data_IF_180609835103
#
_entry.id   IF_180609835103
#
_cell.length_a   1.000
_cell.length_b   1.000
_cell.length_c   1.000
_cell.angle_alpha   90.00
_cell.angle_beta   90.00
_cell.angle_gamma   90.00
#
_symmetry.space_group_name_H-M   'P 1'
#
loop_
_entity.id
_entity.type
_entity.pdbx_description
1 polymer ?
#
# COMPACT_ATOMS: atom_id res chain seq x y z
N UNK A 1 11.35 -0.79 -9.21
CA UNK A 1 12.41 -0.91 -9.74
C UNK A 1 13.13 -2.40 -10.36
N UNK A 2 13.56 -2.68 -11.23
CA UNK A 2 13.95 -4.22 -11.50
C UNK A 2 15.57 -3.81 -11.25
N UNK A 3 15.76 -4.93 -10.77
CA UNK A 3 16.99 -4.95 -10.30
C UNK A 3 17.94 -5.64 -10.81
N UNK A 4 19.64 -5.41 -10.73
CA UNK A 4 20.39 -6.65 -11.69
C UNK A 4 21.71 -6.79 -10.39
N UNK A 5 22.09 -8.52 -10.89
CA UNK A 5 23.01 -8.58 -9.48
C UNK A 5 24.26 -9.10 -10.66
N UNK A 6 24.94 -8.59 -11.12
CA UNK A 6 26.31 -8.73 -12.21
C UNK A 6 26.30 -8.52 -13.45
N UNK A 7 24.97 -7.56 -13.70
CA UNK A 7 24.72 -7.73 -15.41
C UNK A 7 23.36 -8.17 -15.22
N UNK A 8 22.88 -9.67 -14.64
CA UNK A 8 21.79 -10.41 -14.87
C UNK A 8 20.54 -9.79 -14.16
N UNK A 9 19.52 -9.83 -14.34
CA UNK A 9 18.02 -9.43 -13.80
C UNK A 9 17.79 -10.34 -12.90
N UNK A 10 17.72 -10.06 -11.60
CA UNK A 10 17.34 -10.74 -10.14
C UNK A 10 15.93 -10.78 -9.97
N UNK A 11 15.42 -9.46 -10.59
CA UNK A 11 13.44 -9.50 -10.62
C UNK A 11 13.16 -7.78 -9.90
N UNK A 12 12.40 -7.59 -9.51
CA UNK A 12 11.03 -6.25 -9.91
C UNK A 12 11.06 -6.45 -8.03
N UNK A 13 11.54 -4.76 -7.42
CA UNK A 13 11.14 -4.22 -6.33
C UNK A 13 9.44 -3.61 -6.83
N UNK A 14 8.62 -3.64 -5.97
CA UNK A 14 7.43 -2.74 -6.29
C UNK A 14 7.38 -1.80 -5.17
N UNK A 15 7.41 -0.46 -4.94
CA UNK A 15 7.43 0.40 -3.87
C UNK A 15 6.06 1.49 -3.78
N UNK A 16 5.00 0.95 -2.29
CA UNK A 16 4.17 1.85 -2.06
C UNK A 16 4.56 2.94 -1.67
N UNK A 17 4.40 4.38 -2.08
CA UNK A 17 5.14 5.28 -1.70
C UNK A 17 3.84 5.99 -0.27
N UNK A 18 4.03 6.42 0.90
CA UNK A 18 3.37 7.37 1.88
C UNK A 18 2.31 8.29 1.37
N UNK A 19 1.10 8.64 1.78
CA UNK A 19 0.61 10.11 1.59
C UNK A 19 0.86 11.39 2.17
N UNK A 20 1.21 10.58 3.79
CA UNK A 20 1.62 11.77 4.60
C UNK A 20 2.54 12.06 5.15
N UNK A 21 3.92 11.94 3.78
CA UNK A 21 5.11 12.53 3.49
C UNK A 21 5.35 13.09 1.73
N UNK A 22 4.38 13.68 1.30
CA UNK A 22 4.25 14.29 0.21
C UNK A 22 5.57 14.84 -0.42
N UNK A 23 6.48 15.31 0.24
CA UNK A 23 7.54 16.36 -0.54
C UNK A 23 8.47 14.94 -0.42
N UNK A 24 8.47 14.15 0.40
CA UNK A 24 9.46 13.23 0.73
C UNK A 24 9.49 11.76 -1.17
N UNK A 25 8.07 11.61 -0.79
CA UNK A 25 7.35 11.06 -1.83
C UNK A 25 7.20 11.19 -3.22
N UNK A 26 7.41 12.48 -3.47
CA UNK A 26 7.52 13.34 -4.71
C UNK A 26 8.63 13.40 -5.03
N UNK A 27 9.44 13.68 -4.34
CA UNK A 27 11.27 13.11 -4.79
C UNK A 27 11.62 11.93 -4.45
N UNK A 28 11.10 11.15 -4.31
CA UNK A 28 11.38 9.58 -4.48
C UNK A 28 11.02 9.13 -6.41
N UNK A 29 9.46 9.61 -5.94
CA UNK A 29 8.76 9.25 -7.64
C UNK A 29 9.69 9.85 -8.22
N UNK A 30 9.89 11.05 -8.31
CA UNK A 30 10.39 11.91 -9.77
C UNK A 30 11.68 11.67 -9.74
N UNK A 31 12.61 11.25 -9.18
CA UNK A 31 13.69 10.41 -9.15
C UNK A 31 13.44 9.14 -9.82
N UNK A 32 12.48 8.14 -9.87
CA UNK A 32 12.61 6.93 -10.56
C UNK A 32 11.98 7.03 -11.88
N UNK A 33 11.11 8.42 -11.90
CA UNK A 33 11.17 8.54 -13.97
C UNK A 33 11.76 8.76 -14.26
N UNK A 34 12.89 9.74 -13.89
CA UNK A 34 14.11 10.52 -14.27
C UNK A 34 13.79 11.47 -15.36
N UNK A 35 12.15 12.43 -15.14
CA UNK A 35 11.57 13.33 -15.79
C UNK A 35 12.44 14.68 -15.81
N UNK A 36 13.24 14.76 -14.67
CA UNK A 36 14.61 16.03 -14.24
C UNK A 36 15.85 15.76 -15.07
N UNK A 37 15.92 15.01 -16.26
CA UNK A 37 16.72 14.61 -16.75
C UNK A 37 17.64 13.32 -16.40
N UNK A 38 18.67 13.10 -16.83
CA UNK A 38 19.53 11.94 -17.00
C UNK A 38 20.70 11.35 -15.82
N UNK A 39 20.79 12.71 -14.94
CA UNK A 39 21.68 12.81 -13.80
C UNK A 39 21.17 12.84 -12.76
N UNK A 40 19.31 13.07 -13.08
CA UNK A 40 18.39 12.91 -12.12
C UNK A 40 17.42 11.90 -12.16
N UNK A 41 18.06 10.82 -11.74
CA UNK A 41 17.19 9.65 -11.69
C UNK A 41 18.08 8.02 -11.29
N UNK A 42 17.44 7.40 -10.97
CA UNK A 42 18.08 6.29 -9.78
C UNK A 42 18.14 5.03 -10.56
N UNK A 43 17.73 5.18 -12.22
CA UNK A 43 18.48 4.53 -13.52
C UNK A 43 20.19 4.51 -13.37
N UNK A 44 20.51 2.93 -13.38
CA UNK A 44 22.16 3.02 -13.41
C UNK A 44 22.97 2.71 -11.87
N UNK A 45 21.74 3.46 -10.85
CA UNK A 45 22.43 3.60 -9.70
C UNK A 45 22.72 1.76 -9.06
N UNK A 46 23.85 2.31 -8.14
CA UNK A 46 24.06 0.98 -7.67
C UNK A 46 23.78 0.93 -6.04
N UNK A 47 23.40 -0.25 -5.50
CA UNK A 47 23.20 -0.55 -4.14
C UNK A 47 24.22 -0.43 -3.14
N UNK A 48 25.08 0.66 -2.98
CA UNK A 48 26.29 0.92 -2.38
C UNK A 48 26.81 0.27 -1.05
N UNK A 49 25.52 0.15 -0.52
CA UNK A 49 26.02 -0.41 1.22
C UNK A 49 25.01 -1.46 1.50
N UNK A 50 24.86 -2.53 1.46
CA UNK A 50 24.14 -3.95 1.84
C UNK A 50 24.88 -4.18 3.12
N UNK A 51 24.20 -4.31 4.39
CA UNK A 51 24.58 -4.96 5.70
C UNK A 51 23.54 -6.13 6.14
N UNK A 52 24.04 -6.91 5.88
CA UNK A 52 22.89 -8.27 6.24
C UNK A 52 22.40 -8.70 7.53
N UNK A 53 20.96 -9.03 7.48
CA UNK A 53 19.93 -8.72 8.82
C UNK A 53 19.99 -6.86 9.75
N UNK A 54 19.94 -5.86 8.09
CA UNK A 54 19.67 -4.96 8.39
C UNK A 54 19.28 -3.82 7.48
N UNK A 55 19.71 -4.02 6.76
CA UNK A 55 19.60 -2.85 5.66
C UNK A 55 20.29 -2.75 4.12
N UNK A 56 19.63 -2.51 3.00
CA UNK A 56 20.17 -2.16 1.93
C UNK A 56 19.86 -1.11 1.50
N UNK A 57 21.21 -0.11 1.19
CA UNK A 57 21.12 1.51 0.80
C UNK A 57 21.51 1.74 -0.62
N UNK A 58 20.56 2.74 -1.38
CA UNK A 58 21.22 3.30 -2.79
C UNK A 58 20.55 4.56 -2.96
N UNK A 59 20.69 4.86 -4.30
CA UNK A 59 20.28 6.59 -4.60
C UNK A 59 21.17 7.11 -4.40
N UNK A 60 22.69 7.30 -4.10
CA UNK A 60 23.59 7.68 -4.57
C UNK A 60 23.70 8.31 -5.77
N UNK A 61 22.79 9.09 -6.66
CA UNK A 61 22.91 9.33 -8.38
C UNK A 61 24.48 9.92 -8.64
N UNK A 62 24.68 10.64 -8.17
CA UNK A 62 26.01 11.46 -8.55
C UNK A 62 27.60 10.83 -8.02
N UNK A 63 28.08 9.89 -7.27
CA UNK A 63 29.14 9.96 -7.03
C UNK A 63 29.11 8.10 -7.00
N UNK A 64 27.83 7.26 -6.64
CA UNK A 64 27.51 5.70 -6.48
C UNK A 64 28.29 5.30 -5.07
N UNK A 65 28.47 6.01 -4.53
CA UNK A 65 29.28 5.21 -3.22
C UNK A 65 28.99 5.61 -2.33
N UNK A 66 28.08 6.53 -2.08
CA UNK A 66 27.35 6.59 -0.60
C UNK A 66 27.75 8.10 -0.17
N UNK A 67 28.59 8.89 -1.04
CA UNK A 67 29.23 10.07 -0.50
C UNK A 67 28.28 11.15 -1.28
N UNK A 68 27.57 10.93 -1.98
CA UNK A 68 27.11 11.94 -2.92
C UNK A 68 25.44 11.52 -3.02
N UNK A 69 24.89 12.11 -4.01
CA UNK A 69 23.09 12.71 -4.02
C UNK A 69 22.58 13.42 -3.91
N UNK A 70 21.32 13.97 -4.45
CA UNK A 70 20.67 15.08 -4.76
C UNK A 70 19.23 14.87 -5.23
N UNK A 71 18.80 15.91 -3.90
CA UNK A 71 17.35 16.15 -4.02
C UNK A 71 16.67 16.66 -5.29
N UNK A 72 15.23 16.61 -5.73
CA UNK A 72 15.09 17.53 -6.88
C UNK A 72 14.36 19.22 -6.50
N UNK A 73 14.81 18.87 -5.04
CA UNK A 73 14.92 20.60 -4.27
C UNK A 73 15.43 21.39 -4.31
N UNK A 74 17.12 20.88 -4.61
CA UNK A 74 17.99 21.53 -4.06
C UNK A 74 19.31 20.11 -3.38
N UNK A 75 20.67 20.38 -2.85
CA UNK A 75 21.76 19.27 -2.48
C UNK A 75 20.61 18.59 -1.49
N UNK A 76 19.89 19.17 -0.77
CA UNK A 76 19.27 18.14 0.79
C UNK A 76 17.96 19.29 0.78
N UNK A 77 17.19 18.16 1.44
CA UNK A 77 15.77 19.22 1.71
C UNK A 77 15.55 18.37 3.07
N UNK A 78 14.79 19.08 4.38
CA UNK A 78 14.08 18.90 5.42
C UNK A 78 13.38 17.83 5.74
N UNK A 79 13.53 17.25 7.06
CA UNK A 79 12.60 16.08 7.49
C UNK A 79 11.72 16.49 7.56
N UNK A 80 10.30 15.57 6.67
CA UNK A 80 8.42 16.16 6.53
C UNK A 80 8.40 15.51 7.90
N UNK A 81 8.02 14.49 8.35
CA UNK A 81 7.60 13.65 9.68
C UNK A 81 8.27 12.42 10.40
N UNK A 82 8.27 12.21 11.38
CA UNK A 82 8.20 11.00 11.90
C UNK A 82 7.15 9.94 12.62
N UNK A 83 6.00 10.03 11.84
CA UNK A 83 4.55 9.42 11.90
C UNK A 83 5.16 7.81 11.89
N UNK A 84 5.79 7.64 11.14
CA UNK A 84 5.87 6.24 10.45
C UNK A 84 7.44 5.83 11.81
N UNK A 85 7.61 4.42 11.98
CA UNK A 85 8.13 3.82 12.33
C UNK A 85 9.36 2.89 11.35
N UNK A 86 10.07 2.75 11.70
CA UNK A 86 10.96 1.39 11.22
C UNK A 86 10.89 0.08 11.84
N UNK A 87 9.48 -0.10 11.89
CA UNK A 87 8.86 -1.24 12.31
C UNK A 87 9.00 -2.69 11.50
N UNK A 88 9.68 -2.83 10.37
CA UNK A 88 10.03 -3.89 10.14
C UNK A 88 9.96 -4.40 8.81
N UNK A 89 10.69 -5.63 8.49
CA UNK A 89 11.44 -5.64 6.87
C UNK A 89 10.09 -5.12 5.60
N UNK A 90 10.99 -4.30 4.60
CA UNK A 90 10.32 -4.04 3.34
C UNK A 90 10.31 -2.41 3.85
N UNK A 91 10.32 -1.71 5.30
CA UNK A 91 10.15 -0.52 5.44
C UNK A 91 10.85 0.27 4.80
N UNK A 92 10.60 1.84 3.72
CA UNK A 92 11.99 2.26 2.71
C UNK A 92 11.69 3.95 4.13
N UNK A 93 12.95 4.44 4.04
CA UNK A 93 13.41 5.43 4.59
C UNK A 93 14.22 6.06 3.44
N UNK A 94 14.57 7.35 4.16
CA UNK A 94 15.48 8.30 3.79
C UNK A 94 16.94 7.83 4.54
N UNK A 95 18.05 7.90 3.68
CA UNK A 95 19.53 7.51 4.54
C UNK A 95 20.10 9.14 4.56
N UNK A 96 20.18 9.71 5.64
CA UNK A 96 20.76 10.67 6.13
C UNK A 96 22.03 10.30 6.98
N UNK A 97 22.53 11.42 7.14
CA UNK A 97 23.67 11.60 8.38
C UNK A 97 23.54 12.52 8.80
N UNK A 98 22.65 13.48 8.82
CA UNK A 98 22.33 14.39 9.54
C UNK A 98 20.74 15.11 9.67
N UNK A 99 20.20 15.59 10.70
CA UNK A 99 19.10 16.18 10.59
C UNK A 99 18.97 17.66 9.39
N UNK A 100 17.86 17.32 8.82
CA UNK A 100 16.65 18.11 7.75
C UNK A 100 18.03 18.12 6.61
N UNK A 101 18.74 16.70 6.14
CA UNK A 101 19.81 16.60 5.59
C UNK A 101 19.15 15.48 4.06
N UNK A 102 17.72 15.20 3.94
CA UNK A 102 17.56 14.70 3.09
C UNK A 102 18.47 14.53 1.85
N UNK A 103 18.32 13.36 0.61
CA UNK A 103 18.58 14.18 -0.73
C UNK A 103 17.84 12.74 -1.41
N UNK A 104 18.77 12.44 -2.44
CA UNK A 104 18.33 10.99 -3.12
C UNK A 104 18.35 9.92 -2.39
N UNK A 105 19.51 9.56 -1.47
CA UNK A 105 19.61 8.32 -1.07
C UNK A 105 18.24 7.79 -0.04
N UNK A 106 18.51 6.24 -0.19
CA UNK A 106 17.11 5.70 0.35
C UNK A 106 17.36 4.51 1.07
N UNK A 107 17.07 3.99 2.10
CA UNK A 107 16.94 2.58 2.27
C UNK A 107 16.14 1.81 2.86
N UNK A 108 16.12 0.50 2.51
CA UNK A 108 15.37 -0.61 2.68
C UNK A 108 15.76 -1.83 3.74
N UNK A 109 14.86 -1.68 4.74
CA UNK A 109 14.88 -2.61 5.98
C UNK A 109 14.95 -3.93 5.89
N UNK A 110 15.76 -4.51 6.09
CA UNK A 110 15.60 -5.96 6.09
C UNK A 110 15.07 -6.77 7.43
N UNK A 111 15.05 -6.17 8.48
CA UNK A 111 15.03 -6.17 10.18
C UNK A 111 14.26 -5.03 10.25
N UNK A 112 13.75 -4.52 11.30
CA UNK A 112 13.37 -3.67 12.34
C UNK A 112 14.73 -3.09 12.55
N UNK A 113 14.07 -1.78 12.70
CA UNK A 113 15.32 -0.49 13.25
C UNK A 113 15.17 0.38 13.75
N UNK A 114 14.52 0.37 15.01
CA UNK A 114 14.09 1.22 16.00
C UNK A 114 14.67 2.43 16.78
N UNK A 115 16.12 2.03 16.01
CA UNK A 115 17.39 3.31 16.72
C UNK A 115 17.47 4.10 15.63
N UNK A 116 16.78 4.19 14.31
CA UNK A 116 16.49 5.48 13.11
C UNK A 116 14.84 5.86 13.52
N UNK A 117 14.06 5.44 14.44
CA UNK A 117 13.01 5.93 14.41
C UNK A 117 12.94 7.54 14.97
N UNK A 118 12.64 8.76 14.48
CA UNK A 118 12.68 9.89 14.44
C UNK A 118 13.95 10.50 14.43
N UNK A 119 14.70 9.93 13.26
CA UNK A 119 15.85 9.96 12.48
C UNK A 119 16.04 10.06 11.32
N UNK A 120 15.28 9.08 11.21
CA UNK A 120 15.27 8.90 9.20
C UNK A 120 13.76 8.94 8.81
N UNK A 121 13.28 9.43 7.72
CA UNK A 121 11.80 10.24 7.33
C UNK A 121 11.70 8.64 6.42
N UNK A 122 10.60 7.66 7.09
CA UNK A 122 9.93 6.50 6.74
C UNK A 122 9.16 6.97 5.50
N UNK A 123 9.00 6.93 4.41
CA UNK A 123 8.35 7.12 3.07
C UNK A 123 7.60 6.38 2.49
N UNK A 124 7.66 4.62 2.35
CA UNK A 124 7.04 4.50 1.66
C UNK A 124 7.39 2.48 2.42
N UNK A 125 6.66 1.32 1.65
CA UNK A 125 7.33 0.13 1.77
C UNK A 125 6.98 -1.04 0.44
N UNK A 126 8.56 -1.97 0.62
CA UNK A 126 7.65 -3.18 -0.82
C UNK A 126 6.99 -4.01 -0.61
N UNK A 127 5.42 -3.84 -1.29
CA UNK A 127 4.71 -4.37 -1.91
C UNK A 127 4.99 -5.11 -2.31
N UNK A 128 6.21 -5.68 -3.00
CA UNK A 128 6.26 -6.85 -4.05
C UNK A 128 7.94 -6.81 -4.55
N UNK A 129 8.45 -8.04 -4.34
CA UNK A 129 9.66 -8.27 -4.81
C UNK A 129 10.75 -8.12 -3.69
N UNK A 130 10.25 -8.50 -2.24
CA UNK A 130 11.13 -8.96 -0.82
C UNK A 130 12.00 -10.03 -1.10
N UNK A 131 12.28 -10.94 -2.30
CA UNK A 131 12.97 -11.72 -2.20
C UNK A 131 13.66 -10.96 -2.78
N UNK A 132 13.69 -10.27 -3.71
CA UNK A 132 14.66 -9.77 -4.23
C UNK A 132 15.64 -9.30 -3.39
N UNK A 133 15.19 -8.27 -2.61
CA UNK A 133 15.79 -7.81 -1.60
C UNK A 133 16.65 -8.35 -0.52
N UNK A 134 16.02 -9.70 -0.26
CA UNK A 134 16.70 -10.90 0.01
C UNK A 134 18.20 -11.28 -0.88
N UNK A 135 17.78 -11.62 -2.04
CA UNK A 135 18.81 -12.14 -2.76
C UNK A 135 19.65 -10.79 -2.86
N UNK A 136 19.66 -9.48 -2.83
CA UNK A 136 20.76 -8.74 -2.45
C UNK A 136 21.38 -8.75 -1.31
N UNK A 137 20.84 -9.37 -0.08
CA UNK A 137 21.42 -9.34 1.08
C UNK A 137 22.48 -10.35 1.27
N UNK A 138 22.50 -11.63 0.49
CA UNK A 138 23.67 -12.23 0.19
C UNK A 138 24.71 -11.64 -0.33
N UNK A 139 25.00 -10.66 -0.86
CA UNK A 139 26.09 -9.87 -1.46
C UNK A 139 26.61 -8.65 -0.58
N UNK A 140 26.23 -8.42 1.25
CA UNK A 140 26.11 -7.85 1.70
C UNK A 140 27.57 -8.51 2.64
N UNK A 141 28.26 -7.28 3.28
CA UNK A 141 29.21 -7.29 4.48
C UNK A 141 29.10 -6.59 5.69
N UNK A 142 29.54 -7.00 6.93
CA UNK A 142 29.43 -6.89 8.15
C UNK A 142 29.71 -4.96 8.11
N UNK A 143 30.24 -4.18 7.37
CA UNK A 143 30.89 -2.89 6.79
C UNK A 143 30.08 -2.57 5.94
N UNK A 144 28.83 -3.26 5.63
CA UNK A 144 28.27 -2.41 4.27
C UNK A 144 28.58 -2.94 2.82
N UNK A 145 30.58 -3.17 2.70
CA UNK A 145 30.50 -3.47 1.35
C UNK A 145 29.70 -4.40 0.26
N UNK A 146 29.48 -3.96 -0.97
CA UNK A 146 28.71 -5.56 -1.91
C UNK A 146 30.18 -6.08 -2.27
N UNK A 147 29.60 -7.16 -1.86
CA UNK A 147 30.69 -8.16 -2.98
C UNK A 147 30.04 -8.70 -4.27
N UNK A 148 28.90 -8.39 -4.84
CA UNK A 148 28.62 -8.16 -6.41
C UNK A 148 28.37 -6.92 -6.43
N UNK A 149 28.21 -6.81 -7.57
CA UNK A 149 27.38 -5.63 -8.29
C UNK A 149 25.88 -5.68 -8.35
N UNK A 150 25.25 -5.03 -7.29
CA UNK A 150 23.91 -4.93 -7.59
C UNK A 150 23.38 -3.37 -8.16
N UNK A 151 22.20 -3.36 -9.12
CA UNK A 151 22.23 -2.25 -9.88
C UNK A 151 20.49 -1.66 -10.18
N UNK A 152 19.89 -0.50 -10.05
CA UNK A 152 19.01 -0.69 -10.54
C UNK A 152 19.09 -0.55 -11.57
N UNK A 153 18.54 -1.75 -12.82
CA UNK A 153 18.60 -1.40 -14.29
C UNK A 153 17.90 -0.49 -14.66
N UNK A 154 16.44 -0.61 -14.07
CA UNK A 154 15.18 0.13 -14.52
C UNK A 154 14.11 0.62 -13.48
N UNK A 155 13.75 1.58 -13.69
CA UNK A 155 12.18 2.79 -12.45
C UNK A 155 11.98 3.56 -13.24
N UNK A 156 10.82 3.56 -12.90
CA UNK A 156 9.86 4.39 -13.38
C UNK A 156 8.44 3.97 -12.30
N UNK A 157 7.77 5.32 -12.24
CA UNK A 157 6.05 5.38 -11.38
C UNK A 157 5.11 4.38 -12.45
N UNK A 158 5.06 3.28 -11.44
CA UNK A 158 3.44 2.63 -12.36
C UNK A 158 2.51 3.11 -12.37
N UNK A 159 1.92 3.05 -13.40
CA UNK A 159 0.48 3.93 -13.20
C UNK A 159 -0.72 2.43 -13.20
N UNK A 160 -1.74 2.81 -12.41
CA UNK A 160 -2.85 1.66 -11.59
C UNK A 160 -3.25 1.06 -13.42
N UNK A 161 -3.20 1.46 -14.75
CA UNK A 161 -3.62 1.21 -15.67
C UNK A 161 -2.72 -0.57 -16.70
N UNK A 162 -1.69 -0.29 -15.77
CA UNK A 162 -0.79 -1.33 -16.19
C UNK A 162 0.03 -2.45 -15.13
N UNK A 163 -0.82 -2.52 -13.91
CA UNK A 163 -0.33 -3.44 -13.02
C UNK A 163 -1.02 -5.10 -13.82
N UNK A 164 -1.05 -5.81 -13.72
CA UNK A 164 -1.49 -7.11 -14.14
C UNK A 164 -2.15 -7.42 -12.96
N UNK A 165 -3.50 -6.98 -13.29
CA UNK A 165 -4.27 -7.57 -12.08
C UNK A 165 -4.12 -9.36 -12.39
N UNK A 166 -3.53 -9.95 -11.61
CA UNK A 166 -3.81 -11.04 -10.96
C UNK A 166 -5.32 -11.35 -10.96
N UNK A 167 -5.88 -11.27 -12.07
CA UNK A 167 -7.59 -12.05 -12.05
C UNK A 167 -7.20 -13.04 -11.08
N UNK A 168 -7.46 -13.53 -9.71
CA UNK A 168 -7.36 -14.39 -8.75
C UNK A 168 -8.90 -14.31 -8.91
N UNK A 169 -9.64 -14.74 -10.07
CA UNK A 169 -11.37 -14.84 -9.67
C UNK A 169 -11.34 -15.69 -11.30
N UNK A 170 -11.26 -16.85 -10.85
CA UNK A 170 -11.22 -18.45 -11.98
C UNK A 170 -13.15 -18.42 -11.11
N UNK A 171 -14.27 -18.42 -11.86
CA UNK A 171 -15.48 -18.45 -11.54
C UNK A 171 -15.45 -20.15 -11.10
N UNK A 172 -15.85 -20.01 -9.74
CA UNK A 172 -15.32 -21.35 -9.34
C UNK A 172 -16.63 -22.18 -9.85
N UNK A 173 -17.38 -22.40 -10.41
CA UNK A 173 -18.68 -22.84 -11.04
C UNK A 173 -18.32 -23.07 -12.20
N UNK A 174 -17.88 -24.51 -12.87
CA UNK A 174 -18.35 -24.85 -14.07
C UNK A 174 -20.01 -25.30 -13.95
N UNK A 175 -20.53 -24.27 -15.48
CA UNK A 175 -21.86 -24.98 -15.34
C UNK A 175 -22.39 -26.20 -15.71
N UNK A 176 -21.99 -27.33 -15.87
CA UNK A 176 -21.81 -28.24 -16.13
C UNK A 176 -22.21 -29.47 -14.93
N UNK A 177 -21.98 -29.28 -14.02
CA UNK A 177 -22.06 -29.84 -12.96
C UNK A 177 -23.21 -29.50 -12.05
N UNK A 178 -24.47 -28.69 -11.75
CA UNK A 178 -25.80 -28.31 -11.11
C UNK A 178 -26.36 -29.52 -11.21
N UNK A 179 -26.54 -30.73 -11.97
CA UNK A 179 -27.48 -31.46 -12.33
C UNK A 179 -27.45 -33.00 -11.31
N UNK A 180 -26.71 -32.53 -9.77
CA UNK A 180 -26.89 -34.07 -9.25
C UNK A 180 -26.93 -33.82 -8.18
N UNK A 181 -27.62 -33.29 -7.45
CA UNK A 181 -28.68 -33.19 -6.20
C UNK A 181 -30.01 -33.60 -6.02
N UNK A 182 -30.64 -34.75 -6.65
CA UNK A 182 -31.92 -35.17 -6.49
C UNK A 182 -31.72 -36.57 -5.98
N UNK A 183 -31.66 -37.14 -4.36
CA UNK A 183 -32.43 -38.59 -4.13
C UNK A 183 -31.61 -38.26 -2.86
N UNK A 184 -32.46 -38.10 -2.07
CA UNK A 184 -32.53 -38.49 -0.71
C UNK A 184 -34.03 -38.53 -0.03
N UNK A 185 -35.36 -39.67 -0.76
CA UNK A 185 -36.63 -39.40 0.06
C UNK A 185 -36.38 -40.38 1.44
N UNK A 186 -37.36 -39.84 2.47
CA UNK A 186 -38.37 -41.00 3.19
C UNK A 186 -37.34 -41.03 4.64
N UNK A 187 -38.18 -40.66 5.90
CA UNK A 187 -38.64 -41.45 7.39
C UNK A 187 -38.36 -41.49 8.59
N UNK A 188 -39.65 -40.87 9.00
CA UNK A 188 -39.91 -40.99 10.20
C UNK A 188 -39.30 -40.91 11.90
N UNK A 189 -39.45 -39.75 12.28
CA UNK A 189 -40.44 -39.54 13.25
C UNK A 189 -39.54 -40.50 14.14
N UNK A 190 -39.09 -39.76 15.82
CA UNK A 190 -39.53 -39.65 17.23
C UNK A 190 -39.56 -38.79 17.96
N UNK A 191 -40.41 -38.45 18.85
CA UNK A 191 -40.74 -37.63 20.15
C UNK A 191 -39.40 -37.36 21.02
N UNK A 192 -39.25 -35.88 21.33
CA UNK A 192 -39.60 -35.10 22.61
C UNK A 192 -39.62 -33.42 22.20
N UNK A 193 -40.20 -33.14 23.03
CA UNK A 193 -40.94 -31.61 22.96
C UNK A 193 -40.46 -30.60 23.94
N UNK A 194 -40.06 -29.61 23.60
CA UNK A 194 -40.18 -28.67 23.85
C UNK A 194 -39.61 -28.16 25.67
N UNK A 195 -38.53 -26.95 26.09
CA UNK A 195 -38.44 -25.57 25.82
C UNK A 195 -37.08 -25.24 26.55
N UNK A 196 -36.07 -24.77 25.65
CA UNK A 196 -35.76 -23.29 26.20
C UNK A 196 -34.54 -22.42 25.70
N UNK A 197 -34.47 -21.47 24.96
CA UNK A 197 -33.30 -20.77 24.53
C UNK A 197 -32.94 -20.81 23.14
N UNK A 198 -33.51 -20.56 21.99
CA UNK A 198 -32.89 -19.96 20.74
C UNK A 198 -32.81 -18.36 21.04
N UNK A 199 -31.09 -17.93 20.90
CA UNK A 199 -31.15 -16.50 20.96
C UNK A 199 -28.92 -16.73 21.22
N UNK A 200 -28.47 -17.80 21.25
CA UNK A 200 -27.16 -17.84 21.08
C UNK A 200 -26.37 -18.18 19.61
N UNK A 201 -27.12 -18.86 18.93
CA UNK A 201 -26.71 -19.44 18.14
C UNK A 201 -26.16 -18.96 16.28
N UNK A 202 -27.11 -17.30 15.96
CA UNK A 202 -26.32 -17.12 14.78
C UNK A 202 -25.21 -16.40 15.30
N UNK A 203 -24.97 -15.91 15.93
CA UNK A 203 -23.27 -15.68 16.37
C UNK A 203 -22.06 -16.34 16.54
N UNK A 204 -22.39 -17.58 17.48
CA UNK A 204 -21.70 -19.16 17.37
C UNK A 204 -21.67 -19.79 15.73
N UNK A 205 -22.69 -19.49 14.45
CA UNK A 205 -22.31 -20.27 13.64
C UNK A 205 -21.97 -18.86 12.56
N UNK A 206 -22.09 -17.67 12.94
CA UNK A 206 -21.23 -16.64 12.40
C UNK A 206 -19.72 -17.14 12.56
N UNK A 207 -19.75 -16.56 14.02
CA UNK A 207 -18.07 -17.11 14.31
C UNK A 207 -17.51 -18.31 13.86
N UNK A 208 -18.11 -19.80 13.76
CA UNK A 208 -17.85 -20.86 12.92
C UNK A 208 -17.47 -20.80 11.99
N UNK A 209 -18.29 -20.22 10.66
CA UNK A 209 -18.18 -19.48 9.74
C UNK A 209 -16.83 -18.89 9.28
N UNK A 210 -16.88 -17.65 10.28
CA UNK A 210 -15.35 -16.60 10.22
C UNK A 210 -14.52 -17.72 10.73
N UNK A 211 -14.37 -18.88 11.37
CA UNK A 211 -13.30 -19.80 11.64
C UNK A 211 -13.19 -20.61 10.63
N UNK A 212 -14.21 -21.30 9.65
CA UNK A 212 -13.99 -21.66 8.85
C UNK A 212 -13.73 -20.76 7.59
N UNK A 213 -13.87 -19.78 7.33
CA UNK A 213 -13.17 -19.21 6.11
C UNK A 213 -11.73 -19.00 6.70
N UNK A 214 -11.18 -18.85 7.42
CA UNK A 214 -10.03 -18.22 8.01
C UNK A 214 -9.16 -19.38 8.00
N UNK A 215 -9.71 -20.67 7.72
CA UNK A 215 -8.79 -22.12 7.78
C UNK A 215 -8.49 -22.39 6.57
N UNK A 216 -9.18 -21.48 5.33
CA UNK A 216 -8.86 -22.01 3.96
C UNK A 216 -8.51 -20.80 3.18
N UNK A 217 -7.76 -19.85 4.03
CA UNK A 217 -6.71 -18.63 3.87
C UNK A 217 -5.20 -19.40 4.53
N UNK A 218 -4.63 -20.64 4.31
CA UNK A 218 -2.93 -20.46 4.16
C UNK A 218 -2.90 -21.44 3.24
N UNK A 219 -1.82 -21.02 1.86
CA UNK A 219 -1.36 -22.19 2.12
C UNK A 219 -0.04 -21.45 2.11
N UNK A 220 0.96 -22.20 2.88
CA UNK A 220 2.48 -22.13 3.25
C UNK A 220 3.32 -22.41 2.42
N UNK A 221 4.05 -21.63 1.80
CA UNK A 221 5.79 -21.98 1.44
C UNK A 221 6.64 -20.64 1.69
N UNK A 222 6.87 -20.06 3.09
CA UNK A 222 8.01 -20.54 3.29
C UNK A 222 7.67 -20.74 4.81
N UNK A 223 8.40 -21.81 5.58
CA UNK A 223 8.11 -22.06 6.39
C UNK A 223 9.43 -21.19 7.63
N UNK A 224 9.21 -20.54 8.10
CA UNK A 224 9.96 -19.85 9.03
C UNK A 224 9.39 -18.53 9.77
N UNK A 225 8.10 -18.95 10.41
CA UNK A 225 7.51 -17.32 11.40
C UNK A 225 6.15 -18.51 12.08
N UNK A 226 6.94 -19.33 12.82
CA UNK A 226 6.35 -19.54 14.32
C UNK A 226 7.08 -19.19 15.30
N UNK A 227 6.61 -17.24 15.35
CA UNK A 227 6.92 -16.97 17.02
C UNK A 227 7.15 -15.39 16.62
N UNK A 228 5.63 -14.91 16.59
CA UNK A 228 5.54 -13.56 16.57
C UNK A 228 3.55 -13.06 16.90
N UNK A 229 3.22 -14.32 17.52
CA UNK A 229 1.81 -14.39 17.75
C UNK A 229 1.29 -13.02 18.36
N UNK A 230 -0.13 -12.91 17.97
CA UNK A 230 -1.29 -12.00 18.42
C UNK A 230 -1.12 -10.26 18.80
N UNK A 231 0.47 -9.75 19.54
CA UNK A 231 0.40 -9.05 19.84
C UNK A 231 0.47 -7.91 18.94
N UNK A 232 1.28 -8.00 17.50
CA UNK A 232 1.29 -6.67 16.69
C UNK A 232 -0.12 -6.96 15.86
N UNK A 233 -0.86 -7.66 15.63
CA UNK A 233 -2.16 -7.76 15.39
C UNK A 233 -3.57 -6.78 16.38
N UNK A 234 -2.96 -6.97 17.66
CA UNK A 234 -3.32 -6.11 18.98
C UNK A 234 -3.13 -4.60 18.45
N UNK A 235 -1.79 -4.22 18.46
CA UNK A 235 -1.12 -3.08 18.13
C UNK A 235 -1.76 -2.42 17.03
N UNK A 236 -1.98 -2.84 15.86
CA UNK A 236 -2.52 -2.64 14.77
C UNK A 236 -3.80 -2.16 15.16
N UNK A 237 -4.85 -3.02 15.18
CA UNK A 237 -6.09 -3.16 16.02
C UNK A 237 -5.86 -1.52 16.28
N UNK A 238 -5.14 -1.29 17.56
CA UNK A 238 -5.46 -0.58 18.53
C UNK A 238 -4.92 1.25 17.85
N UNK A 239 -3.81 0.72 16.79
CA UNK A 239 -3.44 2.03 16.44
C UNK A 239 -4.54 2.40 15.03
N UNK A 240 -5.11 1.49 14.59
CA UNK A 240 -6.40 2.27 13.63
C UNK A 240 -7.63 2.92 14.63
N UNK A 241 -7.84 2.34 15.85
CA UNK A 241 -9.28 2.92 16.45
C UNK A 241 -8.50 4.32 16.95
N UNK A 242 -6.89 4.45 17.40
CA UNK A 242 -6.75 5.75 17.76
C UNK A 242 -6.45 6.69 16.77
N UNK A 243 -6.12 6.17 15.53
CA UNK A 243 -6.53 7.07 13.92
C UNK A 243 -8.10 7.39 14.10
N UNK A 244 -8.92 6.82 14.16
CA UNK A 244 -10.30 7.06 13.69
C UNK A 244 -10.63 7.98 14.86
N UNK A 245 -10.37 7.59 15.95
CA UNK A 245 -10.96 8.85 17.13
C UNK A 245 -10.19 9.98 16.91
N UNK A 246 -8.72 9.92 16.74
CA UNK A 246 -7.95 11.43 16.29
C UNK A 246 -8.84 12.30 15.10
N UNK A 247 -9.29 11.74 14.03
CA UNK A 247 -10.48 12.13 13.04
C UNK A 247 -11.44 12.49 13.45
N UNK A 248 -12.25 11.94 13.95
CA UNK A 248 -13.28 11.98 14.95
C UNK A 248 -12.85 13.30 15.78
N UNK A 249 -12.11 13.59 16.62
CA UNK A 249 -11.60 14.60 17.31
C UNK A 249 -11.11 15.88 17.04
N UNK A 250 -10.65 15.83 15.98
CA UNK A 250 -10.13 16.91 15.08
C UNK A 250 -10.95 17.93 14.60
N UNK A 251 -12.55 17.12 14.57
CA UNK A 251 -13.85 17.78 13.85
C UNK A 251 -14.30 18.75 14.92
N UNK A 252 -13.76 19.63 15.62
CA UNK A 252 -14.13 20.51 16.10
C UNK A 252 -15.12 21.73 15.95
N UNK A 253 -16.13 21.16 15.96
CA UNK A 253 -17.52 22.24 15.63
C UNK A 253 -17.80 22.37 14.36
N UNK A 254 -18.12 22.11 13.45
CA UNK A 254 -19.48 22.64 12.31
C UNK A 254 -20.58 21.49 12.61
N UNK A 255 -21.46 22.46 13.01
CA UNK A 255 -23.22 21.72 13.24
C UNK A 255 -23.17 20.91 12.18
N UNK A 256 -23.21 19.69 11.98
CA UNK A 256 -23.60 18.87 10.86
C UNK A 256 -25.59 19.08 11.24
N UNK A 257 -25.96 19.83 10.02
CA UNK A 257 -26.96 19.86 9.68
C UNK A 257 -27.50 18.51 9.55
N UNK A 258 -27.65 17.58 10.38
CA UNK A 258 -29.02 16.54 11.00
C UNK A 258 -29.89 17.11 10.26
N UNK A 259 -30.45 16.88 8.83
CA UNK A 259 -32.01 16.76 8.33
C UNK A 259 -32.34 15.98 9.58
N UNK A 260 -33.25 16.71 9.85
CA UNK A 260 -34.31 15.56 11.13
C UNK A 260 -35.10 14.48 10.31
N UNK A 261 -34.97 13.41 11.29
CA UNK A 261 -35.64 12.40 10.41
C UNK A 261 -36.82 12.27 10.02
N UNK A 262 -38.10 12.22 9.81
CA UNK A 262 -39.37 11.77 10.04
C UNK A 262 -39.28 11.09 11.20
N UNK A 263 -39.98 11.97 12.28
CA UNK A 263 -40.63 11.47 13.61
C UNK A 263 -41.43 10.14 13.33
N UNK A 264 -41.10 8.87 13.56
CA UNK A 264 -41.89 7.47 13.32
C UNK A 264 -40.83 6.19 13.38
N UNK A 265 -39.28 6.16 13.12
CA UNK A 265 -38.14 4.91 12.76
C UNK A 265 -38.14 4.24 13.88
N UNK A 266 -38.64 3.60 14.82
CA UNK A 266 -38.43 3.14 15.83
C UNK A 266 -37.80 1.62 14.94
N UNK A 267 -36.89 1.12 14.31
CA UNK A 267 -35.72 0.31 14.30
C UNK A 267 -35.17 -0.07 13.26
N UNK A 268 -33.85 -0.07 13.06
CA UNK A 268 -32.92 -0.50 12.03
C UNK A 268 -33.27 -1.78 10.91
N UNK A 269 -34.56 -2.59 11.46
CA UNK A 269 -35.00 -3.24 10.37
C UNK A 269 -36.14 -2.71 9.23
N UNK A 270 -36.06 -1.79 9.45
CA UNK A 270 -37.44 -0.64 8.28
C UNK A 270 -36.54 -0.33 7.17
N UNK A 271 -35.11 -0.58 6.98
CA UNK A 271 -34.11 0.11 6.31
C UNK A 271 -34.00 -0.90 4.94
N UNK A 272 -34.17 -2.25 5.30
CA UNK A 272 -33.93 -3.33 4.72
C UNK A 272 -35.36 -4.09 3.64
N UNK A 273 -36.15 -2.91 3.94
CA UNK A 273 -37.60 -2.92 3.32
C UNK A 273 -37.80 -1.87 2.36
N UNK A 274 -36.91 -0.96 2.20
CA UNK A 274 -37.22 0.54 1.17
C UNK A 274 -37.15 -0.10 0.08
N UNK A 275 -38.53 0.25 -1.04
CA UNK A 275 -38.50 -0.05 -2.36
C UNK A 275 -37.04 0.30 -3.09
N UNK A 276 -37.12 -1.21 -4.07
CA UNK A 276 -35.81 -0.95 -5.12
C UNK A 276 -35.76 0.47 -5.77
N UNK A 277 -34.95 1.19 -5.48
CA UNK A 277 -34.35 2.43 -6.52
C UNK A 277 -35.32 2.22 -8.17
N UNK A 278 -35.91 2.75 -8.28
CA UNK A 278 -36.49 3.06 -9.69
C UNK A 278 -35.38 3.01 -10.94
N UNK A 279 -35.83 1.67 -12.03
CA UNK A 279 -35.08 1.83 -13.28
C UNK A 279 -34.73 2.83 -14.11
N UNK A 280 -36.03 3.94 -13.78
CA UNK A 280 -35.88 5.69 -14.03
C UNK A 280 -34.23 6.22 -13.71
N UNK A 281 -34.58 5.96 -11.59
CA UNK A 281 -33.70 6.82 -11.52
C UNK A 281 -32.41 6.27 -11.68
N UNK A 282 -32.27 5.30 -11.71
CA UNK A 282 -30.66 4.69 -12.29
C UNK A 282 -30.19 4.91 -13.77
N UNK A 283 -31.34 4.83 -14.80
CA UNK A 283 -30.81 5.91 -15.83
C UNK A 283 -30.65 6.93 -15.71
N UNK A 284 -31.44 8.11 -15.04
CA UNK A 284 -31.40 9.26 -14.66
C UNK A 284 -29.64 9.85 -14.34
N UNK A 285 -29.25 8.79 -12.98
CA UNK A 285 -28.15 9.12 -12.58
C UNK A 285 -26.79 8.68 -13.39
N UNK A 286 -27.07 7.20 -14.42
CA UNK A 286 -26.33 6.79 -15.48
C UNK A 286 -26.01 7.71 -16.28
N UNK A 287 -26.96 8.47 -16.95
CA UNK A 287 -27.19 9.38 -18.15
C UNK A 287 -26.22 11.03 -17.40
N UNK A 288 -26.73 11.43 -16.37
CA UNK A 288 -25.75 12.20 -15.97
C UNK A 288 -24.10 12.28 -15.37
N UNK A 289 -24.07 11.11 -15.23
CA UNK A 289 -22.86 10.57 -14.75
C UNK A 289 -21.86 10.63 -16.29
N UNK A 290 -22.33 10.22 -17.26
CA UNK A 290 -21.90 10.07 -18.67
C UNK A 290 -21.90 11.71 -19.30
N UNK A 291 -23.21 12.65 -18.91
CA UNK A 291 -22.85 13.78 -19.32
C UNK A 291 -21.28 14.38 -18.91
N UNK A 292 -21.15 14.44 -17.51
CA UNK A 292 -20.41 15.01 -16.58
C UNK A 292 -18.85 14.21 -17.25
N UNK A 293 -18.73 12.88 -17.21
CA UNK A 293 -17.69 12.02 -17.91
C UNK A 293 -17.19 13.25 -19.75
N UNK A 294 -18.41 13.27 -20.36
CA UNK A 294 -18.01 13.88 -21.92
C UNK A 294 -17.67 15.29 -21.51
N UNK A 295 -18.10 16.23 -20.76
CA UNK A 295 -17.88 16.89 -20.48
C UNK A 295 -16.37 17.48 -19.82
N UNK A 296 -15.91 16.54 -18.91
CA UNK A 296 -14.44 16.38 -18.40
C UNK A 296 -13.38 16.11 -19.54
N UNK A 297 -13.84 15.46 -20.66
CA UNK A 297 -12.56 15.30 -21.78
C UNK A 297 -13.21 16.05 -22.80
N UNK A 298 -14.23 17.20 -22.85
CA UNK A 298 -13.97 18.55 -23.72
C UNK A 298 -13.20 19.46 -23.38
N UNK A 299 -12.69 19.08 -21.80
CA UNK A 299 -11.66 20.23 -21.41
C UNK A 299 -9.96 20.32 -22.28
N UNK A 300 -9.94 20.84 -23.21
CA UNK A 300 -8.79 20.80 -23.90
C UNK A 300 -8.03 22.36 -23.24
N UNK A 301 -6.79 21.56 -22.36
CA UNK A 301 -6.28 22.69 -21.84
C UNK A 301 -5.48 23.44 -22.82
N UNK A 302 -5.98 24.96 -23.10
CA UNK A 302 -5.26 25.74 -24.34
C UNK A 302 -4.32 26.29 -23.03
N UNK A 303 -3.02 26.28 -23.69
CA UNK A 303 -1.56 27.30 -23.37
C UNK A 303 -1.24 26.58 -21.59
N UNK A 304 0.24 26.25 -22.03
CA UNK A 304 0.93 25.59 -20.95
C UNK A 304 2.00 27.06 -21.27
N UNK A 305 1.96 28.29 -20.80
CA UNK A 305 2.81 29.15 -20.95
C UNK A 305 4.22 28.67 -20.43
N UNK A 306 5.11 28.41 -21.03
CA UNK A 306 6.66 28.79 -20.23
C UNK A 306 7.19 30.24 -20.17
N UNK A 307 6.98 30.24 -19.17
CA UNK A 307 7.63 31.51 -18.90
C UNK A 307 9.52 31.55 -19.15
N UNK A 308 9.63 31.35 -19.88
CA UNK A 308 11.26 31.49 -20.33
C UNK A 308 11.54 33.21 -19.99
N UNK A 309 12.31 33.41 -18.55
CA UNK A 309 13.03 34.88 -18.47
C UNK A 309 14.41 34.66 -18.99
N UNK A 310 14.51 35.10 -19.90
CA UNK A 310 16.23 35.24 -20.61
C UNK A 310 16.38 36.66 -19.35
N UNK A 311 17.74 36.27 -19.01
CA UNK A 311 18.39 37.16 -18.44
C UNK A 311 19.53 37.70 -19.51
N UNK A 312 19.22 38.70 -20.41
CA UNK A 312 20.55 39.01 -20.51
C UNK A 312 21.34 39.90 -19.84
N UNK A 313 22.47 39.89 -19.26
CA UNK A 313 23.76 40.81 -18.85
C UNK A 313 24.13 42.00 -20.56
N UNK A 314 24.15 42.57 -20.19
CA UNK A 314 25.16 43.50 -21.43
C UNK A 314 26.15 43.65 -21.50
#
# INVERSE_FOLDING_TARGET
MVVSKNGRDIGRIIIELFGDVPLTSENFRTLCSGERGTRMTYKGCPFHCIIPGQLVRAGDITNYDGSGGKSIYGDTFKDENFIHKHSGPGIISMATSGKDENNSQFQILIKKAPWLDGKNVVFGRVIHGMDVVKKMEECGQADGQPTCDIRIVECGPISFSNVPHTNERTPLLDPSQADHIHQIQGGRASRNSITQNQRGDEQSEFTRILRQTAINVIDVTSSESQNMEQGEMQDRATQYSNRLNMVLSASGRSRVFQPNLPTGITSPQMTLTAPPVSLSDVQLISSFSDKCSSAAREIKIQHKESLVVTFGVP
#
